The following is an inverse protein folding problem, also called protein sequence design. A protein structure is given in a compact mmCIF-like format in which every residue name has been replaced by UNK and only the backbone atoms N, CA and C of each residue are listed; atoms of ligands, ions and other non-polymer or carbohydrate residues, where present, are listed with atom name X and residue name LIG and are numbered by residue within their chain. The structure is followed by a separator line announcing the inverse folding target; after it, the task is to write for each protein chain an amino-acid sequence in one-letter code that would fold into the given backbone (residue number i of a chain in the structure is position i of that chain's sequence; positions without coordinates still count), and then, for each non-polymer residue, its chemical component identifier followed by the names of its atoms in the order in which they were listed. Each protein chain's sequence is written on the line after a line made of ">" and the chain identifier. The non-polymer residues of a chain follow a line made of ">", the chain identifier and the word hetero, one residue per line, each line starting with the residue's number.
data_IF_001312931763
#
_entry.id   IF_001312931763
#
_cell.length_a   1.000
_cell.length_b   1.000
_cell.length_c   1.000
_cell.angle_alpha   90.00
_cell.angle_beta   90.00
_cell.angle_gamma   90.00
#
_symmetry.space_group_name_H-M   'P 1'
#
loop_
_entity.id
_entity.type
_entity.pdbx_description
1 polymer ?
#
# COMPACT_ATOMS: atom_id res chain seq x y z
N UNK A 1 16.45 -17.94 11.90
CA UNK A 1 16.86 -17.14 11.09
C UNK A 1 15.94 -15.90 11.20
N UNK A 2 16.93 -14.92 11.41
CA UNK A 2 16.35 -13.74 11.46
C UNK A 2 16.39 -13.11 9.96
N UNK A 3 14.85 -13.03 9.38
CA UNK A 3 15.15 -12.55 7.92
C UNK A 3 15.56 -11.05 7.76
N UNK A 4 16.32 -11.12 6.35
CA UNK A 4 16.67 -9.68 6.05
C UNK A 4 15.73 -8.77 6.13
N UNK A 5 14.77 -8.84 6.26
CA UNK A 5 13.47 -8.00 6.40
C UNK A 5 13.40 -7.07 8.15
N UNK A 6 13.97 -8.14 9.19
CA UNK A 6 13.44 -7.79 10.37
C UNK A 6 14.49 -6.72 10.74
N UNK A 7 15.63 -6.27 9.82
CA UNK A 7 16.46 -5.30 10.45
C UNK A 7 16.18 -3.83 9.48
N UNK A 8 15.35 -4.24 8.78
CA UNK A 8 14.89 -3.50 7.43
C UNK A 8 14.32 -1.99 7.82
N UNK A 9 15.00 -0.86 7.55
CA UNK A 9 13.78 0.34 8.01
C UNK A 9 13.93 1.69 7.08
N UNK A 10 12.53 1.84 6.51
CA UNK A 10 12.23 3.09 5.50
C UNK A 10 13.06 3.89 5.77
N UNK A 11 13.65 4.64 4.65
CA UNK A 11 15.23 5.35 4.32
C UNK A 11 13.88 7.20 4.51
N UNK A 12 13.44 7.91 5.60
CA UNK A 12 12.61 9.05 5.86
C UNK A 12 13.44 10.18 5.07
N UNK A 13 14.67 9.99 3.86
CA UNK A 13 14.88 11.20 2.93
C UNK A 13 14.87 10.86 2.13
N UNK A 14 14.31 9.93 1.71
CA UNK A 14 13.97 9.70 0.11
C UNK A 14 12.37 9.29 -0.11
N UNK A 15 12.47 9.92 -1.35
CA UNK A 15 11.14 9.51 -1.83
C UNK A 15 10.32 8.31 -1.58
N UNK A 16 9.24 7.82 -1.46
CA UNK A 16 8.96 6.56 -1.02
C UNK A 16 9.16 6.41 -2.85
N UNK A 17 9.61 4.84 -2.66
CA UNK A 17 10.21 3.90 -3.89
C UNK A 17 8.90 2.75 -3.94
N UNK A 18 8.88 2.42 -5.06
CA UNK A 18 7.61 1.64 -5.74
C UNK A 18 8.06 -0.08 -4.81
N UNK A 19 9.44 -0.30 -4.98
CA UNK A 19 9.99 -1.51 -3.97
C UNK A 19 10.30 -1.52 -2.61
N UNK A 20 10.55 -0.39 -2.47
CA UNK A 20 10.50 -0.01 -0.71
C UNK A 20 8.90 -0.38 -0.02
N UNK A 21 8.04 0.46 -1.04
CA UNK A 21 7.01 -0.02 -0.20
C UNK A 21 6.20 -1.30 -0.61
N UNK A 22 6.12 -1.52 -1.68
CA UNK A 22 6.13 -3.64 -1.40
C UNK A 22 7.04 -4.08 -0.66
N UNK A 23 7.58 -3.90 -0.26
CA UNK A 23 8.86 -4.66 0.66
C UNK A 23 8.45 -4.50 2.24
N UNK A 24 7.93 -3.31 2.29
CA UNK A 24 6.95 -3.25 3.45
C UNK A 24 5.94 -3.29 3.73
N UNK A 25 5.33 -3.70 3.04
CA UNK A 25 3.82 -4.59 2.85
C UNK A 25 3.63 -5.82 3.27
N UNK A 26 5.39 -6.66 2.55
CA UNK A 26 5.79 -8.14 2.61
C UNK A 26 6.45 -7.79 4.45
N UNK A 27 6.81 -6.93 4.88
CA UNK A 27 7.39 -7.08 6.54
C UNK A 27 5.97 -7.40 6.97
N UNK A 28 4.75 -7.04 7.34
CA UNK A 28 3.80 -6.62 8.29
C UNK A 28 2.25 -7.37 8.13
N UNK A 29 2.37 -7.96 7.16
CA UNK A 29 1.13 -8.92 6.68
C UNK A 29 1.80 -10.20 6.89
N UNK A 30 0.64 -11.00 7.82
CA UNK A 30 0.35 -12.06 8.65
C UNK A 30 0.28 -13.21 7.32
N UNK A 31 0.13 -12.71 6.22
CA UNK A 31 -0.75 -14.02 5.41
C UNK A 31 0.08 -13.35 3.47
N UNK A 32 0.15 -14.94 2.87
CA UNK A 32 0.74 -14.94 1.81
C UNK A 32 -0.08 -13.68 0.82
N UNK A 33 0.70 -12.93 -0.07
CA UNK A 33 0.01 -12.32 -1.29
C UNK A 33 1.26 -12.46 -2.41
N UNK A 34 1.15 -13.09 -3.85
CA UNK A 34 1.98 -12.48 -4.91
C UNK A 34 2.16 -11.34 -4.99
N UNK A 35 3.56 -11.51 -5.66
CA UNK A 35 4.55 -9.98 -5.80
C UNK A 35 3.25 -9.02 -6.93
N UNK A 36 3.13 -9.74 -7.62
CA UNK A 36 1.83 -9.39 -8.92
C UNK A 36 0.50 -8.51 -7.88
N UNK A 37 0.67 -9.09 -7.07
CA UNK A 37 -1.22 -8.65 -6.49
C UNK A 37 -0.89 -7.53 -5.50
N UNK A 38 0.54 -7.51 -5.24
CA UNK A 38 0.67 -6.40 -4.14
C UNK A 38 1.11 -5.47 -5.40
N UNK A 39 1.33 -5.06 -6.55
CA UNK A 39 2.03 -4.55 -7.20
C UNK A 39 0.70 -4.09 -7.56
N UNK A 40 -0.24 -4.65 -7.82
CA UNK A 40 -1.46 -4.03 -8.48
C UNK A 40 -2.36 -3.48 -7.70
N UNK A 41 -2.33 -3.82 -6.12
CA UNK A 41 -2.76 -2.93 -5.48
C UNK A 41 -1.99 -1.82 -5.32
N UNK A 42 -0.93 -1.88 -5.41
CA UNK A 42 -0.27 -0.44 -5.10
C UNK A 42 -0.29 0.44 -6.23
N UNK A 43 -0.20 0.22 -7.74
CA UNK A 43 -1.05 0.77 -8.68
C UNK A 43 -2.48 1.35 -8.18
N UNK A 44 -3.13 0.72 -8.42
CA UNK A 44 -4.56 1.32 -8.32
C UNK A 44 -4.25 2.33 -6.89
N UNK A 45 -3.97 1.75 -5.68
CA UNK A 45 -3.47 3.13 -4.32
C UNK A 45 -3.20 4.49 -5.23
N UNK A 46 -1.57 4.11 -6.18
CA UNK A 46 -1.03 5.38 -7.05
C UNK A 46 -1.81 6.38 -7.76
N UNK A 47 -2.80 5.55 -8.47
CA UNK A 47 -3.22 6.02 -9.47
C UNK A 47 -4.04 7.37 -8.83
N UNK A 48 -5.16 6.43 -7.71
CA UNK A 48 -6.11 7.66 -6.78
C UNK A 48 -5.19 8.39 -6.08
N UNK A 49 -4.44 8.01 -5.02
CA UNK A 49 -3.78 9.11 -4.46
C UNK A 49 -3.15 10.40 -5.38
N UNK A 50 -2.53 9.94 -6.89
CA UNK A 50 -2.57 10.79 -7.61
C UNK A 50 -3.54 11.49 -7.97
N UNK A 51 -4.63 11.61 -8.56
CA UNK A 51 -5.90 12.01 -8.93
C UNK A 51 -6.56 12.54 -7.67
N UNK A 52 -6.22 12.30 -6.00
CA UNK A 52 -6.49 12.91 -5.19
C UNK A 52 -5.56 14.24 -4.71
N UNK A 53 -4.32 14.04 -5.55
CA UNK A 53 -3.60 15.37 -5.11
C UNK A 53 -4.40 16.73 -5.09
N UNK A 54 -3.73 17.27 -3.77
CA UNK A 54 -4.52 18.69 -3.61
C UNK A 54 -6.37 18.60 -2.81
N UNK A 55 -6.70 17.75 -2.54
CA UNK A 55 -8.12 17.33 -2.58
C UNK A 55 -7.92 16.76 -0.90
N UNK A 56 -8.68 16.80 0.11
CA UNK A 56 -8.70 15.89 1.44
C UNK A 56 -9.58 14.75 0.72
N UNK A 57 -8.47 13.75 1.37
CA UNK A 57 -8.89 12.38 0.70
C UNK A 57 -8.70 11.63 2.15
N UNK A 58 -10.35 10.60 2.28
CA UNK A 58 -10.18 10.24 3.45
C UNK A 58 -9.76 8.26 3.68
N UNK A 59 -8.76 7.89 4.26
CA UNK A 59 -8.25 6.38 4.13
C UNK A 59 -9.15 5.62 3.62
N UNK A 60 -10.24 5.49 4.45
CA UNK A 60 -11.33 4.36 3.80
C UNK A 60 -11.67 4.86 2.61
N UNK A 61 -11.95 5.96 1.77
CA UNK A 61 -12.44 6.16 0.52
C UNK A 61 -11.58 5.71 -0.18
N UNK A 62 -9.84 5.92 -0.24
CA UNK A 62 -8.55 4.64 -0.72
C UNK A 62 -8.83 3.57 -0.26
N UNK A 63 -9.39 3.03 0.45
CA UNK A 63 -9.43 1.73 0.53
C UNK A 63 -10.27 1.06 -0.59
N UNK A 64 -11.67 1.55 -0.61
CA UNK A 64 -12.87 1.12 -1.15
C UNK A 64 -12.92 1.80 -2.36
N UNK A 65 -12.29 2.38 -2.84
CA UNK A 65 -11.97 3.23 -4.12
C UNK A 65 -10.78 1.86 -4.78
N UNK A 66 -10.09 1.32 -3.93
CA UNK A 66 -8.99 0.28 -4.23
C UNK A 66 -9.12 -1.45 -4.58
N UNK A 67 -10.09 -1.66 -3.99
CA UNK A 67 -10.90 -2.72 -3.57
C UNK A 67 -12.13 -3.13 -4.83
N UNK A 68 -12.99 -1.67 -5.39
CA UNK A 68 -14.11 -1.67 -6.33
C UNK A 68 -13.39 -1.84 -7.70
N UNK A 69 -11.96 -0.87 -7.63
CA UNK A 69 -11.37 -1.12 -9.11
C UNK A 69 -10.38 -2.34 -9.40
N UNK A 70 -9.95 -3.06 -8.24
CA UNK A 70 -9.47 -4.35 -8.29
C UNK A 70 -10.31 -5.43 -8.94
N UNK A 71 -11.39 -5.03 -8.00
CA UNK A 71 -12.47 -6.05 -8.45
C UNK A 71 -13.61 -6.20 -10.06
N UNK A 72 -13.32 -4.72 -9.90
CA UNK A 72 -14.03 -4.85 -11.56
C UNK A 72 -12.48 -5.06 -12.82
N UNK A 73 -11.55 -4.77 -12.51
CA UNK A 73 -10.63 -4.74 -13.81
C UNK A 73 -9.66 -5.44 -13.66
N UNK A 74 -9.35 -6.06 -12.72
CA UNK A 74 -8.12 -7.16 -12.31
C UNK A 74 -8.32 -8.43 -12.02
N UNK A 75 -9.41 -9.01 -11.52
CA UNK A 75 -10.01 -10.25 -10.91
C UNK A 75 -8.87 -10.90 -10.02
N UNK A 76 -8.63 -9.74 -9.36
CA UNK A 76 -8.53 -10.28 -7.76
C UNK A 76 -9.09 -11.60 -7.01
N UNK A 77 -8.56 -12.65 -6.67
CA UNK A 77 -9.46 -13.26 -5.67
C UNK A 77 -9.33 -13.46 -4.64
N UNK A 78 -8.25 -12.43 -3.75
CA UNK A 78 -8.17 -11.84 -2.64
C UNK A 78 -9.25 -11.73 -1.80
N UNK A 79 -9.43 -12.07 -0.81
CA UNK A 79 -10.34 -11.36 0.34
C UNK A 79 -10.17 -10.10 0.53
N UNK A 80 -11.23 -8.80 0.49
CA UNK A 80 -11.01 -7.51 0.82
C UNK A 80 -11.02 -6.89 1.96
N UNK A 81 -11.47 -7.86 3.26
CA UNK A 81 -9.64 -7.65 4.12
C UNK A 81 -8.89 -7.56 4.09
N UNK A 82 -8.16 -8.25 3.46
CA UNK A 82 -6.30 -8.73 3.32
C UNK A 82 -6.06 -7.48 2.27
N UNK A 83 -6.88 -7.07 1.26
CA UNK A 83 -6.74 -6.02 0.32
C UNK A 83 -6.79 -4.43 1.22
N UNK A 84 -7.49 -4.24 1.89
CA UNK A 84 -7.40 -3.36 2.76
C UNK A 84 -6.40 -3.24 3.76
N UNK A 85 -5.86 -3.98 4.71
CA UNK A 85 -4.56 -4.29 5.56
C UNK A 85 -3.52 -3.91 4.41
N UNK A 86 -3.44 -4.05 3.42
CA UNK A 86 -2.29 -4.14 2.60
C UNK A 86 -2.13 -2.87 2.02
N UNK A 87 -3.53 -2.12 1.74
CA UNK A 87 -3.49 -0.50 1.80
C UNK A 87 -2.85 0.19 3.09
N UNK A 88 -3.23 -0.42 3.72
CA UNK A 88 -3.36 0.40 5.48
C UNK A 88 -1.80 0.47 5.64
N UNK A 89 -0.84 -0.84 5.24
CA UNK A 89 0.94 -1.01 5.46
C UNK A 89 1.34 0.02 4.30
N UNK A 90 0.79 0.08 3.36
CA UNK A 90 0.94 1.35 2.25
C UNK A 90 0.87 2.72 2.90
N UNK A 91 -0.37 2.99 3.46
CA UNK A 91 -0.52 4.04 4.61
C UNK A 91 0.72 4.02 5.59
N UNK A 92 1.18 3.08 6.04
CA UNK A 92 1.75 3.55 6.99
C UNK A 92 2.98 3.55 7.00
N UNK A 93 3.62 3.33 6.00
CA UNK A 93 4.81 3.10 5.08
C UNK A 93 4.96 5.11 4.70
N UNK A 94 3.70 5.28 4.49
CA UNK A 94 3.96 6.46 3.48
C UNK A 94 4.05 7.68 4.43
N UNK A 95 3.16 7.49 5.99
CA UNK A 95 3.21 8.36 7.31
C UNK A 95 4.57 7.95 7.93
N UNK A 96 5.37 6.53 7.77
CA UNK A 96 6.79 6.83 8.49
C UNK A 96 7.61 7.44 7.90
N UNK A 97 7.68 7.79 6.35
CA UNK A 97 9.11 8.39 5.51
C UNK A 97 8.59 9.57 5.27
N UNK A 98 7.07 10.60 6.17
CA UNK A 98 6.73 11.77 5.99
C UNK A 98 6.01 12.26 5.23
N UNK A 99 5.42 11.53 4.01
CA UNK A 99 5.08 11.73 2.74
C UNK A 99 3.70 11.19 2.80
N UNK A 100 3.15 11.26 3.78
CA UNK A 100 1.20 11.44 4.36
C UNK A 100 1.33 12.28 5.24
N UNK A 101 0.62 13.40 4.19
CA UNK A 101 -0.08 14.84 4.41
C UNK A 101 -1.29 14.58 4.77
N UNK A 102 -1.48 14.04 6.51
CA UNK A 102 -3.08 13.99 6.35
C UNK A 102 -3.59 15.41 6.84
N UNK A 103 -4.22 15.81 6.08
CA UNK A 103 -5.21 17.22 6.27
C UNK A 103 -6.06 17.21 7.43
#
# INVERSE_FOLDING_TARGET
>A
MASSLDKWEPDKNKAPDYYETVKYVYKYIDFHIAEHEAYLILDTFIFKWNDSLGKVVQEEELKTYVVEELRAHHFLFMPEEKIKIVISHIIGYLKAVGQYKQV
#
